data_IF_795413309350
#
_entry.id   IF_795413309350
#
_cell.length_a   1.000
_cell.length_b   1.000
_cell.length_c   1.000
_cell.angle_alpha   90.00
_cell.angle_beta   90.00
_cell.angle_gamma   90.00
#
_symmetry.space_group_name_H-M   'P 1'
#
loop_
_entity.id
_entity.type
_entity.pdbx_description
1 polymer ?
#
# COMPACT_ATOMS: atom_id res chain seq x y z
N UNK A 1 13.01 -29.78 18.53
CA UNK A 1 11.91 -29.69 19.56
C UNK A 1 12.35 -29.74 21.09
N UNK A 2 11.82 -29.37 21.90
CA UNK A 2 12.32 -28.96 23.65
C UNK A 2 11.33 -29.49 24.26
N UNK A 3 12.45 -30.45 25.34
CA UNK A 3 11.12 -31.36 26.17
C UNK A 3 10.89 -30.18 27.19
N UNK A 4 9.44 -30.44 27.92
CA UNK A 4 9.03 -30.00 29.30
C UNK A 4 9.02 -30.25 30.11
N UNK A 5 9.94 -30.04 31.33
CA UNK A 5 9.94 -30.55 32.60
C UNK A 5 8.84 -30.46 33.42
N UNK A 6 8.18 -31.31 34.22
CA UNK A 6 6.85 -31.44 34.72
C UNK A 6 7.45 -30.73 36.36
N UNK A 7 8.52 -30.88 36.54
CA UNK A 7 8.44 -30.21 37.94
C UNK A 7 10.18 -29.68 37.49
N UNK A 8 10.43 -28.35 37.94
CA UNK A 8 11.98 -27.46 37.67
C UNK A 8 13.17 -28.52 38.69
N UNK A 9 12.65 -28.91 40.01
CA UNK A 9 13.57 -29.69 40.74
C UNK A 9 13.97 -30.71 40.86
N UNK A 10 13.40 -31.96 39.48
CA UNK A 10 12.99 -32.86 39.58
C UNK A 10 13.48 -33.34 37.28
N UNK A 11 14.22 -34.59 37.14
CA UNK A 11 14.96 -34.97 35.80
C UNK A 11 13.52 -35.05 35.13
N UNK A 12 12.01 -35.47 35.42
CA UNK A 12 11.09 -35.67 34.79
C UNK A 12 10.58 -35.10 33.78
N UNK A 13 10.55 -35.47 32.65
CA UNK A 13 10.00 -34.46 31.71
C UNK A 13 8.84 -35.02 30.81
N UNK A 14 7.74 -34.26 30.33
CA UNK A 14 6.78 -34.65 29.74
C UNK A 14 6.84 -35.42 28.45
N UNK A 15 5.64 -36.25 28.11
CA UNK A 15 6.14 -37.05 26.17
C UNK A 15 5.69 -36.07 25.38
N UNK A 16 5.05 -34.58 25.81
CA UNK A 16 4.60 -33.76 24.63
C UNK A 16 6.15 -33.03 24.73
N UNK A 17 6.48 -32.45 23.26
CA UNK A 17 7.52 -31.63 22.91
C UNK A 17 6.56 -30.31 22.97
N UNK A 18 7.42 -28.75 23.26
CA UNK A 18 7.25 -27.78 22.54
C UNK A 18 7.83 -27.51 21.04
N UNK A 19 7.41 -27.41 20.45
CA UNK A 19 8.05 -27.02 19.43
C UNK A 19 8.43 -25.55 19.00
N UNK A 20 8.65 -24.47 18.37
CA UNK A 20 8.87 -23.47 17.86
C UNK A 20 9.71 -23.15 16.49
N UNK A 21 8.94 -22.41 15.42
CA UNK A 21 9.44 -22.49 14.28
C UNK A 21 10.72 -20.87 14.53
N UNK A 22 11.67 -21.25 14.20
CA UNK A 22 12.86 -20.20 14.23
C UNK A 22 12.86 -19.22 12.84
N UNK A 23 12.26 -17.82 13.15
CA UNK A 23 12.16 -17.25 12.24
C UNK A 23 13.75 -16.60 11.09
N UNK A 24 13.57 -16.80 9.84
CA UNK A 24 14.38 -16.69 9.22
C UNK A 24 14.27 -15.34 8.53
N UNK A 25 13.49 -15.15 7.46
CA UNK A 25 12.11 -14.17 7.11
C UNK A 25 11.29 -13.52 6.93
N UNK A 26 11.03 -12.71 7.18
CA UNK A 26 9.49 -11.58 6.88
C UNK A 26 9.02 -11.07 5.94
N UNK A 27 8.29 -11.95 4.80
CA UNK A 27 7.52 -10.97 3.99
C UNK A 27 6.64 -10.42 4.79
N UNK A 28 6.97 -8.74 4.55
CA UNK A 28 5.68 -8.04 4.69
C UNK A 28 4.79 -8.01 3.87
N UNK A 29 3.94 -8.44 3.41
CA UNK A 29 2.59 -7.93 2.43
C UNK A 29 2.00 -7.24 3.26
N UNK A 30 2.27 -5.97 2.14
CA UNK A 30 1.16 -4.93 2.03
C UNK A 30 0.06 -5.18 1.66
N UNK A 31 -0.95 -5.06 2.60
CA UNK A 31 -2.63 -5.17 2.49
C UNK A 31 -3.30 -4.32 1.47
N UNK A 32 -3.88 -4.83 0.47
CA UNK A 32 -4.40 -3.75 -0.18
C UNK A 32 -5.18 -2.63 0.00
N UNK A 33 -5.47 -2.23 1.64
CA UNK A 33 -6.26 -0.94 2.33
C UNK A 33 -5.84 0.46 1.21
N UNK A 34 -6.08 0.29 0.66
CA UNK A 34 -6.02 1.54 -0.39
C UNK A 34 -5.83 3.00 0.48
N UNK A 35 -4.73 3.61 0.20
CA UNK A 35 -4.36 5.03 0.96
C UNK A 35 -4.72 5.04 2.38
N UNK A 36 -3.30 5.27 3.27
CA UNK A 36 -3.31 5.90 4.12
C UNK A 36 -3.17 4.49 5.46
N UNK A 37 -2.36 3.60 5.56
CA UNK A 37 -1.98 2.71 7.25
C UNK A 37 -0.81 3.81 7.00
N UNK A 38 -0.72 4.14 8.82
CA UNK A 38 0.29 4.96 9.23
C UNK A 38 1.60 3.68 9.97
N UNK A 39 2.50 3.23 8.51
CA UNK A 39 3.56 2.96 9.86
C UNK A 39 4.77 3.56 8.62
N UNK A 40 5.12 4.79 9.71
CA UNK A 40 6.04 5.67 9.82
C UNK A 40 6.68 4.61 10.27
N UNK A 41 8.31 3.95 9.42
CA UNK A 41 9.59 3.50 9.92
C UNK A 41 9.69 1.78 9.46
N UNK A 42 10.56 1.57 8.58
CA UNK A 42 11.75 1.85 8.58
C UNK A 42 12.40 1.70 6.65
N UNK A 43 13.51 1.67 6.37
CA UNK A 43 14.48 1.75 5.48
C UNK A 43 13.88 2.82 4.26
N UNK A 44 15.16 3.50 3.76
CA UNK A 44 15.05 5.17 3.18
C UNK A 44 15.12 4.84 1.31
N UNK A 45 14.56 2.94 1.43
CA UNK A 45 14.45 2.55 -0.14
C UNK A 45 13.43 2.62 -1.01
N UNK A 46 12.29 3.01 -0.37
CA UNK A 46 11.10 2.91 -0.94
C UNK A 46 10.19 4.25 -1.18
N UNK A 47 10.99 5.74 -1.57
CA UNK A 47 10.38 6.89 -2.24
C UNK A 47 10.22 6.63 -4.00
N UNK A 48 11.40 5.75 -4.30
CA UNK A 48 11.82 5.46 -5.99
C UNK A 48 10.80 4.09 -6.59
N UNK A 49 10.69 2.93 -5.35
CA UNK A 49 10.19 2.00 -5.54
C UNK A 49 8.74 2.15 -5.79
N UNK A 50 7.64 2.88 -5.81
CA UNK A 50 6.68 3.09 -6.37
C UNK A 50 6.44 2.84 -7.81
N UNK A 51 6.99 4.18 -8.59
CA UNK A 51 7.35 3.96 -10.11
C UNK A 51 7.78 2.71 -10.96
N UNK A 52 8.60 1.96 -10.20
CA UNK A 52 9.48 1.12 -10.89
C UNK A 52 8.54 -0.49 -10.87
N UNK A 53 7.56 -0.24 -10.69
CA UNK A 53 6.16 -1.71 -10.75
C UNK A 53 5.36 -1.84 -11.75
N UNK A 54 4.91 -1.13 -12.17
CA UNK A 54 4.37 -1.19 -13.84
C UNK A 54 5.33 -2.04 -14.78
N UNK A 55 4.48 -3.23 -15.50
CA UNK A 55 5.06 -3.57 -16.75
C UNK A 55 4.78 -3.25 -17.76
N UNK A 56 5.71 -3.02 -18.82
CA UNK A 56 5.43 -2.54 -19.95
C UNK A 56 3.96 -2.60 -20.79
N UNK A 57 3.61 -3.38 -20.67
CA UNK A 57 2.28 -4.02 -21.47
C UNK A 57 0.78 -2.65 -20.10
N UNK A 58 0.84 -3.02 -18.85
CA UNK A 58 0.53 -2.20 -18.42
C UNK A 58 0.38 -0.48 -18.23
N UNK A 59 1.97 -0.14 -19.09
CA UNK A 59 1.65 1.17 -19.29
C UNK A 59 1.39 1.54 -20.42
N UNK A 60 1.34 0.81 -21.49
CA UNK A 60 0.57 0.67 -22.86
C UNK A 60 -0.74 0.55 -22.51
N UNK A 61 -1.58 0.09 -21.88
CA UNK A 61 -3.01 0.33 -20.89
C UNK A 61 -3.63 1.56 -20.33
N UNK A 62 -2.59 2.11 -19.72
CA UNK A 62 -2.83 3.54 -19.43
C UNK A 62 -2.89 4.18 -20.53
N UNK A 63 -1.68 4.21 -21.04
CA UNK A 63 -1.83 5.41 -22.37
C UNK A 63 -2.67 5.39 -23.37
N UNK A 64 -3.33 4.37 -23.38
CA UNK A 64 -4.45 3.51 -24.32
C UNK A 64 -5.69 3.90 -23.67
N UNK A 65 -5.78 4.32 -22.60
CA UNK A 65 -7.35 4.91 -21.29
C UNK A 65 -7.10 6.18 -21.65
N UNK A 66 -5.74 6.66 -21.42
CA UNK A 66 -5.84 8.55 -21.94
C UNK A 66 -6.05 8.97 -22.44
N UNK A 67 -5.92 7.95 -23.72
CA UNK A 67 -6.80 8.48 -25.41
C UNK A 67 -8.05 8.71 -25.85
N UNK A 68 -8.59 8.08 -24.65
CA UNK A 68 -10.19 8.12 -24.56
C UNK A 68 -10.85 9.45 -24.72
N UNK A 69 -11.39 9.61 -25.11
CA UNK A 69 -12.45 11.41 -24.94
C UNK A 69 -13.22 10.96 -23.70
N UNK A 70 -14.14 10.23 -23.74
CA UNK A 70 -14.74 9.60 -22.35
C UNK A 70 -13.95 9.32 -21.04
N UNK A 71 -12.52 9.43 -20.75
CA UNK A 71 -11.99 8.65 -19.99
C UNK A 71 -13.11 9.45 -18.52
N UNK A 72 -12.99 10.95 -18.37
CA UNK A 72 -13.37 11.66 -17.25
C UNK A 72 -14.45 11.20 -16.51
N UNK A 73 -15.67 10.91 -17.68
CA UNK A 73 -16.56 9.82 -17.39
C UNK A 73 -16.69 8.72 -17.15
N UNK A 74 -16.24 7.78 -17.21
CA UNK A 74 -15.29 6.59 -17.19
C UNK A 74 -14.75 5.75 -15.96
N UNK A 75 -14.00 6.83 -15.42
CA UNK A 75 -13.47 6.68 -14.47
C UNK A 75 -14.20 7.59 -13.31
N UNK A 76 -14.93 8.60 -13.40
CA UNK A 76 -16.06 8.83 -12.18
C UNK A 76 -17.40 7.89 -12.07
N UNK A 77 -17.63 7.31 -13.19
CA UNK A 77 -18.71 6.19 -13.02
C UNK A 77 -18.10 4.75 -12.42
N UNK A 78 -16.70 4.66 -12.71
CA UNK A 78 -16.40 3.72 -11.89
C UNK A 78 -16.06 3.74 -10.13
N UNK A 79 -16.06 4.57 -9.50
CA UNK A 79 -14.99 5.01 -8.22
C UNK A 79 -16.15 4.44 -7.30
N UNK A 80 -17.45 4.48 -7.52
CA UNK A 80 -18.55 4.18 -7.05
C UNK A 80 -19.62 3.56 -7.78
N UNK A 81 -19.77 2.16 -8.39
CA UNK A 81 -20.73 2.29 -9.45
C UNK A 81 -22.10 1.45 -8.68
N UNK A 82 -21.84 1.54 -7.63
CA UNK A 82 -23.34 0.93 -7.11
C UNK A 82 -24.10 1.94 -6.75
N UNK A 83 -23.67 3.45 -6.52
CA UNK A 83 -24.51 4.64 -6.60
C UNK A 83 -24.74 5.18 -7.73
N UNK A 84 -25.92 5.55 -7.86
CA UNK A 84 -26.78 5.87 -9.51
C UNK A 84 -26.53 7.51 -9.18
N UNK A 85 -26.31 8.41 -10.42
CA UNK A 85 -26.30 9.72 -10.06
C UNK A 85 -24.58 10.44 -9.26
N UNK A 86 -25.18 11.64 -9.13
CA UNK A 86 -24.53 12.38 -8.21
C UNK A 86 -23.03 12.38 -9.23
N UNK A 87 -23.16 12.68 -10.17
CA UNK A 87 -21.64 12.25 -11.45
C UNK A 87 -20.69 13.62 -11.01
N UNK A 88 -21.08 14.76 -10.32
CA UNK A 88 -20.43 15.76 -10.03
C UNK A 88 -19.77 15.88 -8.61
N UNK A 89 -20.37 14.64 -7.78
CA UNK A 89 -19.26 14.20 -6.76
C UNK A 89 -18.62 13.65 -6.51
N UNK A 90 -19.01 12.75 -7.30
CA UNK A 90 -17.55 11.55 -8.06
C UNK A 90 -16.85 12.26 -8.62
N UNK A 91 -16.77 12.88 -9.23
CA UNK A 91 -15.78 13.71 -10.33
C UNK A 91 -14.99 14.35 -9.00
N UNK A 92 -15.53 15.21 -8.14
CA UNK A 92 -15.29 15.82 -7.31
C UNK A 92 -13.78 14.69 -6.63
N UNK A 93 -14.96 14.04 -5.84
CA UNK A 93 -13.72 12.81 -5.60
C UNK A 93 -12.73 12.01 -6.69
N UNK A 94 -12.82 11.72 -7.61
CA UNK A 94 -12.08 11.36 -8.75
C UNK A 94 -10.67 12.27 -8.56
N UNK A 95 -11.20 13.92 -8.59
CA UNK A 95 -10.09 15.05 -8.73
C UNK A 95 -9.24 14.74 -7.37
N UNK A 96 -9.75 14.80 -6.32
CA UNK A 96 -9.41 14.51 -4.88
C UNK A 96 -8.47 13.16 -4.83
N UNK A 97 -8.62 12.08 -5.26
CA UNK A 97 -7.75 10.73 -5.63
C UNK A 97 -6.52 11.07 -6.63
N UNK A 98 -6.56 12.03 -7.44
CA UNK A 98 -5.36 12.19 -8.02
C UNK A 98 -4.57 13.83 -7.57
N UNK A 99 -5.14 14.39 -6.53
CA UNK A 99 -4.51 15.31 -6.18
C UNK A 99 -4.54 16.14 -6.50
N UNK A 100 -3.59 17.63 -5.89
CA UNK A 100 -3.26 18.73 -6.68
C UNK A 100 -1.39 17.82 -7.70
N UNK A 101 -0.91 19.47 -8.42
CA UNK A 101 0.01 19.36 -8.57
C UNK A 101 1.29 19.80 -7.48
N UNK A 102 2.53 19.00 -7.30
CA UNK A 102 3.65 19.32 -6.04
C UNK A 102 4.38 20.90 -6.98
N UNK A 103 3.93 21.84 -6.37
CA UNK A 103 5.11 23.12 -7.13
C UNK A 103 6.04 23.19 -6.35
N UNK A 104 7.41 22.58 -6.78
CA UNK A 104 8.67 23.11 -6.46
C UNK A 104 9.10 24.73 -6.06
N UNK A 105 8.63 25.25 -4.67
CA UNK A 105 9.06 26.43 -4.51
C UNK A 105 10.52 26.63 -4.10
N UNK A 106 11.71 26.47 -5.20
CA UNK A 106 13.08 26.46 -5.05
C UNK A 106 13.82 28.03 -4.96
N UNK A 107 13.03 29.11 -5.70
CA UNK A 107 13.10 30.06 -6.28
C UNK A 107 12.35 31.18 -5.17
N UNK A 108 11.17 30.90 -4.59
CA UNK A 108 10.09 31.68 -4.31
C UNK A 108 10.56 31.79 -2.59
N UNK A 109 11.67 32.19 -2.16
CA UNK A 109 11.82 33.03 -1.28
C UNK A 109 11.25 32.43 0.45
N UNK A 110 10.64 31.43 0.17
CA UNK A 110 10.14 30.88 1.55
C UNK A 110 11.28 30.15 2.11
N UNK A 111 12.82 30.66 2.92
CA UNK A 111 13.06 29.79 4.06
C UNK A 111 12.58 28.96 4.84
N UNK A 112 12.63 27.78 4.45
CA UNK A 112 12.06 26.97 5.81
C UNK A 112 12.86 27.10 7.22
N UNK A 113 12.14 27.79 8.27
CA UNK A 113 13.20 27.82 9.48
C UNK A 113 12.41 26.60 9.68
#
# INVERSE_FOLDING_TARGET
>A
AVPVRINPKTRNVRSVYRTFIDVIHFRRQKTFTAVGGLDEQTTNDDEESSSSKFSKERLAQFRNLSERSDIYELLSNAIAPSIFGLEDIKKGILLQLFGGTKKSFIDAGRKSC
#
